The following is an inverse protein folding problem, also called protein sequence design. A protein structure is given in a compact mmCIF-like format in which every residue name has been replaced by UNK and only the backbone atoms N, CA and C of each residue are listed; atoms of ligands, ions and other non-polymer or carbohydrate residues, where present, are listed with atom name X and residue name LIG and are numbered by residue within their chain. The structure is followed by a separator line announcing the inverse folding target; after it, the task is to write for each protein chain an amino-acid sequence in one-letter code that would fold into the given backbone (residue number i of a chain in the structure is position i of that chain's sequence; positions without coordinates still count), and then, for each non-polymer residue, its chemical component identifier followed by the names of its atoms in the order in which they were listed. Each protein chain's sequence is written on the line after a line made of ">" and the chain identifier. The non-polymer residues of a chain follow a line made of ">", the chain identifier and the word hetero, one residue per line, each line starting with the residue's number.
data_IF_426230166168
#
_entry.id   IF_426230166168
#
_cell.length_a   1.000
_cell.length_b   1.000
_cell.length_c   1.000
_cell.angle_alpha   90.00
_cell.angle_beta   90.00
_cell.angle_gamma   90.00
#
_symmetry.space_group_name_H-M   'P 1'
#
loop_
_entity.id
_entity.type
_entity.pdbx_description
1 polymer ?
#
# COMPACT_ATOMS: atom_id res chain seq x y z
N UNK A 1 6.93 -6.42 -46.63
CA UNK A 1 8.01 -5.30 -47.03
C UNK A 1 8.17 -4.24 -46.47
N UNK A 2 9.14 -3.75 -45.58
CA UNK A 2 9.33 -3.04 -44.96
C UNK A 2 9.97 -1.73 -45.35
N UNK A 3 9.34 -0.60 -45.66
CA UNK A 3 10.19 0.82 -46.07
C UNK A 3 11.32 1.31 -45.30
N UNK A 4 12.30 1.27 -45.61
CA UNK A 4 14.01 1.41 -44.54
C UNK A 4 14.39 3.08 -44.56
N UNK A 5 13.78 4.26 -44.40
CA UNK A 5 13.69 5.07 -44.60
C UNK A 5 13.89 6.30 -43.36
N UNK A 6 13.36 5.86 -42.01
CA UNK A 6 13.18 6.90 -40.88
C UNK A 6 14.09 5.74 -39.65
N UNK A 7 15.54 6.30 -39.23
CA UNK A 7 16.11 6.07 -37.96
C UNK A 7 15.04 6.35 -36.58
N UNK A 8 14.67 5.37 -36.18
CA UNK A 8 13.67 5.67 -34.90
C UNK A 8 14.61 5.33 -33.20
N UNK A 9 16.29 6.00 -33.80
CA UNK A 9 16.65 6.12 -32.67
C UNK A 9 17.61 7.57 -32.33
N UNK A 10 17.47 7.37 -30.82
CA UNK A 10 18.07 8.88 -30.52
C UNK A 10 19.58 8.05 -30.64
N UNK A 11 20.52 9.57 -30.57
CA UNK A 11 22.14 9.13 -30.68
C UNK A 11 22.62 10.45 -29.73
N UNK A 12 23.99 10.14 -29.50
CA UNK A 12 24.90 11.23 -28.63
C UNK A 12 25.58 11.72 -29.73
N UNK A 13 26.21 13.11 -29.46
CA UNK A 13 26.80 13.83 -30.03
C UNK A 13 28.42 13.29 -29.57
N UNK A 14 29.32 14.49 -29.59
CA UNK A 14 30.36 13.88 -29.33
C UNK A 14 31.24 14.36 -28.53
N UNK A 15 30.23 15.55 -27.82
CA UNK A 15 30.22 16.22 -26.43
C UNK A 15 28.93 15.34 -25.45
N UNK A 16 28.75 14.09 -25.53
CA UNK A 16 27.36 13.10 -24.86
C UNK A 16 26.12 13.97 -24.45
N UNK A 17 25.53 14.76 -25.34
CA UNK A 17 24.74 15.35 -25.89
C UNK A 17 23.46 14.23 -26.18
N UNK A 18 22.25 13.89 -26.02
CA UNK A 18 21.35 13.69 -26.40
C UNK A 18 20.56 14.61 -27.67
N UNK A 19 20.48 13.85 -28.53
CA UNK A 19 19.67 14.33 -30.19
C UNK A 19 18.57 13.57 -30.00
N UNK A 20 17.54 14.05 -29.97
CA UNK A 20 16.21 13.28 -30.70
C UNK A 20 15.66 13.81 -31.95
N UNK A 21 14.98 13.27 -32.38
CA UNK A 21 15.41 13.40 -34.08
C UNK A 21 13.27 14.36 -34.04
N UNK A 22 13.67 15.38 -34.53
CA UNK A 22 12.56 16.29 -34.92
C UNK A 22 10.95 16.52 -35.30
N UNK A 23 10.48 16.59 -34.63
CA UNK A 23 8.88 16.89 -35.14
C UNK A 23 8.98 18.06 -35.94
N UNK A 24 9.21 17.99 -37.28
CA UNK A 24 8.52 18.76 -38.59
C UNK A 24 7.10 19.16 -38.60
N UNK A 25 6.92 20.67 -38.21
CA UNK A 25 5.65 21.29 -37.81
C UNK A 25 5.29 21.65 -39.93
N UNK A 26 4.04 21.28 -40.00
CA UNK A 26 3.23 21.10 -41.21
C UNK A 26 1.82 20.69 -41.16
N UNK A 27 0.50 21.05 -40.83
CA UNK A 27 -0.88 21.20 -41.65
C UNK A 27 -1.55 21.99 -40.81
N UNK A 28 -2.28 23.21 -40.47
CA UNK A 28 -3.41 23.44 -40.12
C UNK A 28 -4.58 23.06 -40.71
N UNK A 29 -5.67 22.81 -39.25
CA UNK A 29 -6.85 23.17 -39.55
C UNK A 29 -7.40 24.03 -39.68
N UNK A 30 -8.42 24.19 -40.90
CA UNK A 30 -9.73 24.81 -41.15
C UNK A 30 -10.50 25.33 -40.02
N UNK A 31 -10.85 26.19 -39.86
CA UNK A 31 -11.24 27.12 -38.81
C UNK A 31 -12.90 27.32 -39.32
N UNK A 32 -13.77 26.93 -38.91
CA UNK A 32 -15.25 27.02 -39.08
C UNK A 32 -15.79 28.10 -38.45
N UNK A 33 -15.90 29.62 -38.73
CA UNK A 33 -16.16 30.30 -37.87
C UNK A 33 -17.43 30.24 -37.12
N UNK A 34 -17.74 29.81 -35.73
CA UNK A 34 -18.97 29.83 -34.80
C UNK A 34 -19.03 31.48 -34.29
N UNK A 35 -19.75 32.06 -35.18
CA UNK A 35 -20.45 33.83 -34.37
C UNK A 35 -20.38 33.05 -32.83
N UNK A 36 -19.99 33.46 -31.71
CA UNK A 36 -20.39 33.38 -30.42
C UNK A 36 -20.32 34.99 -30.09
N UNK A 37 -21.59 35.56 -29.92
CA UNK A 37 -22.10 36.67 -29.28
C UNK A 37 -21.20 37.07 -28.27
N UNK A 38 -20.41 38.04 -27.53
CA UNK A 38 -19.56 38.15 -26.33
C UNK A 38 -21.07 38.68 -24.83
N UNK A 39 -20.81 37.78 -23.87
CA UNK A 39 -21.38 38.42 -22.79
C UNK A 39 -21.02 39.52 -22.30
N UNK A 40 -21.85 40.25 -21.42
CA UNK A 40 -21.08 41.22 -20.45
C UNK A 40 -20.02 40.71 -19.45
N UNK A 41 -18.65 41.63 -19.48
CA UNK A 41 -18.25 41.37 -18.46
C UNK A 41 -18.68 42.57 -17.13
N UNK A 42 -18.97 41.66 -15.81
CA UNK A 42 -19.38 42.39 -14.73
C UNK A 42 -17.65 42.41 -14.27
N UNK A 43 -17.22 44.32 -14.01
CA UNK A 43 -15.96 44.66 -13.30
C UNK A 43 -16.18 44.70 -12.09
N UNK A 44 -15.29 44.04 -11.54
CA UNK A 44 -14.88 44.12 -9.96
C UNK A 44 -13.94 45.66 -10.04
N UNK A 45 -14.50 46.44 -8.56
CA UNK A 45 -13.88 47.09 -8.40
C UNK A 45 -12.33 46.90 -7.82
N UNK A 46 -11.17 47.92 -7.90
CA UNK A 46 -9.91 47.59 -7.33
C UNK A 46 -9.73 48.77 -6.70
N UNK A 47 -9.79 48.77 -5.31
CA UNK A 47 -9.04 50.11 -4.44
C UNK A 47 -8.36 50.92 -5.23
N UNK A 48 -8.33 52.21 -5.27
CA UNK A 48 -7.26 53.32 -5.44
C UNK A 48 -6.73 53.30 -4.54
N UNK A 49 -5.27 52.91 -4.31
CA UNK A 49 -4.17 53.81 -3.29
C UNK A 49 -3.43 52.45 -3.22
N UNK A 50 -2.21 52.31 -3.88
CA UNK A 50 -0.82 51.39 -3.65
C UNK A 50 0.27 52.43 -4.55
N UNK A 51 0.54 53.36 -3.78
CA UNK A 51 2.14 53.67 -3.79
C UNK A 51 2.92 52.64 -3.73
N UNK A 52 3.67 52.32 -5.03
CA UNK A 52 5.20 51.90 -5.22
C UNK A 52 5.95 52.84 -4.61
N UNK A 53 6.75 52.97 -3.45
CA UNK A 53 7.65 53.37 -3.78
C UNK A 53 9.13 52.83 -4.30
N UNK A 54 9.47 53.27 -5.54
CA UNK A 54 10.85 52.54 -5.88
C UNK A 54 12.03 53.22 -5.55
N UNK A 55 12.62 52.57 -4.73
CA UNK A 55 14.01 53.59 -4.03
C UNK A 55 15.27 52.98 -4.71
N UNK A 56 15.79 53.81 -5.95
CA UNK A 56 16.69 53.54 -6.17
C UNK A 56 18.11 53.97 -5.55
N UNK A 57 18.85 52.86 -5.79
CA UNK A 57 20.28 52.99 -5.23
C UNK A 57 21.08 53.94 -5.71
N UNK A 58 21.19 55.21 -4.60
CA UNK A 58 22.11 56.86 -4.66
C UNK A 58 23.06 56.38 -3.68
N UNK A 59 24.14 56.34 -3.90
CA UNK A 59 25.30 56.63 -2.96
C UNK A 59 25.64 57.89 -2.12
N UNK A 60 25.76 58.04 -1.40
CA UNK A 60 26.65 59.35 -0.86
C UNK A 60 25.77 60.55 -0.97
N UNK A 61 24.91 61.24 -0.10
CA UNK A 61 25.09 62.38 0.65
C UNK A 61 25.13 62.74 1.66
N UNK A 62 26.03 62.86 2.71
CA UNK A 62 27.05 63.33 3.40
C UNK A 62 27.42 64.44 3.02
N UNK A 63 26.52 65.20 4.04
CA UNK A 63 26.83 66.62 4.47
C UNK A 63 27.55 66.57 5.75
N UNK A 64 28.89 67.49 5.20
CA UNK A 64 30.26 67.87 6.01
C UNK A 64 30.36 69.10 6.74
N UNK A 65 30.32 67.95 8.10
CA UNK A 65 31.91 69.23 8.83
C UNK A 65 32.80 70.02 8.13
N UNK A 66 33.01 70.98 7.97
CA UNK A 66 34.26 71.65 7.79
C UNK A 66 35.01 71.96 6.53
N UNK A 67 35.42 73.65 6.08
CA UNK A 67 36.57 73.99 5.81
C UNK A 67 36.49 74.27 4.09
N UNK A 68 36.46 75.60 3.60
CA UNK A 68 36.67 75.93 2.18
C UNK A 68 38.24 75.67 1.47
N UNK A 69 38.41 76.38 0.57
CA UNK A 69 38.13 76.22 -0.86
C UNK A 69 38.90 75.46 -2.00
N UNK A 70 37.91 74.84 -3.40
CA UNK A 70 38.14 74.98 -5.09
C UNK A 70 39.36 74.95 -5.30
N UNK A 71 39.33 74.40 -6.88
CA UNK A 71 38.92 74.23 -8.15
C UNK A 71 38.90 73.36 -9.06
N UNK A 72 37.70 72.90 -10.12
CA UNK A 72 37.95 71.97 -11.64
C UNK A 72 39.42 71.80 -12.08
N UNK A 73 38.81 70.85 -13.53
CA UNK A 73 38.70 70.07 -13.72
C UNK A 73 39.87 69.09 -14.31
N UNK A 74 40.38 67.51 -14.37
CA UNK A 74 40.36 66.95 -15.71
C UNK A 74 40.49 65.33 -15.40
N UNK A 75 39.44 65.15 -16.46
CA UNK A 75 39.41 63.91 -17.31
C UNK A 75 40.98 63.17 -17.57
N UNK A 76 40.67 61.89 -16.70
CA UNK A 76 41.59 60.63 -17.43
C UNK A 76 40.92 59.00 -16.48
N UNK A 77 40.94 58.59 -17.75
CA UNK A 77 40.24 56.98 -17.77
C UNK A 77 42.03 56.33 -17.74
N UNK A 78 41.49 55.51 -16.45
CA UNK A 78 42.66 53.84 -16.54
C UNK A 78 41.52 52.78 -15.50
N UNK A 79 41.36 51.70 -15.86
CA UNK A 79 40.04 50.38 -15.39
C UNK A 79 40.88 50.22 -13.99
N UNK A 80 40.20 49.62 -13.47
CA UNK A 80 40.61 48.79 -12.04
C UNK A 80 40.46 47.05 -12.47
N UNK A 81 41.10 46.57 -11.42
CA UNK A 81 41.37 44.97 -11.70
C UNK A 81 40.47 43.87 -10.58
N UNK A 82 40.93 42.76 -10.91
CA UNK A 82 39.98 42.06 -10.47
C UNK A 82 39.80 41.45 -8.38
N UNK A 83 38.31 41.46 -8.42
CA UNK A 83 37.83 41.49 -6.63
C UNK A 83 37.78 40.02 -6.06
N UNK A 84 38.67 39.54 -4.97
CA UNK A 84 38.05 38.66 -4.36
C UNK A 84 36.80 38.20 -3.56
N UNK A 85 36.13 37.18 -3.45
CA UNK A 85 35.11 36.57 -3.70
C UNK A 85 35.10 35.96 -1.72
N UNK A 86 34.96 37.38 -0.69
CA UNK A 86 34.82 37.25 0.68
C UNK A 86 33.97 37.74 1.28
N UNK A 87 33.25 38.65 0.84
CA UNK A 87 32.63 39.82 1.55
C UNK A 87 31.04 39.23 1.29
N UNK A 88 30.53 38.62 0.35
CA UNK A 88 29.17 38.44 0.16
C UNK A 88 28.22 37.55 1.41
N UNK A 89 29.26 36.69 2.39
CA UNK A 89 28.73 35.32 3.16
C UNK A 89 28.15 36.19 4.42
N UNK A 90 28.81 37.49 4.81
CA UNK A 90 28.34 37.39 5.84
C UNK A 90 27.53 38.34 6.01
N UNK A 91 27.42 39.25 4.99
CA UNK A 91 25.48 40.76 5.27
C UNK A 91 24.41 39.20 4.69
N UNK A 92 24.70 38.00 3.99
CA UNK A 92 23.19 37.35 3.86
C UNK A 92 22.95 36.61 5.33
N UNK A 93 23.76 36.43 6.26
CA UNK A 93 24.01 35.89 7.60
C UNK A 93 23.37 36.88 8.29
N UNK A 94 23.69 37.89 8.19
CA UNK A 94 23.40 39.02 9.16
C UNK A 94 21.47 39.50 8.49
N UNK A 95 21.50 39.34 7.63
CA UNK A 95 19.84 39.70 6.95
C UNK A 95 19.27 38.33 6.97
N UNK A 96 19.49 37.28 7.07
CA UNK A 96 18.56 36.29 7.60
C UNK A 96 18.19 35.93 9.25
N UNK A 97 19.53 36.69 10.10
CA UNK A 97 18.88 36.09 11.37
C UNK A 97 18.18 37.79 11.69
N UNK A 98 17.80 38.54 11.19
CA UNK A 98 16.84 39.54 11.36
C UNK A 98 15.44 39.80 10.84
N UNK A 99 15.55 38.81 9.55
CA UNK A 99 14.15 38.39 9.48
C UNK A 99 13.78 37.47 10.14
N UNK A 100 14.32 36.54 10.40
CA UNK A 100 14.33 35.13 11.32
C UNK A 100 13.69 35.94 12.85
N UNK A 101 14.03 36.79 13.18
CA UNK A 101 13.66 37.69 14.96
C UNK A 101 12.56 38.31 14.70
N UNK A 102 12.15 38.82 13.69
CA UNK A 102 11.14 39.88 13.30
C UNK A 102 10.30 39.13 12.81
N UNK A 103 10.18 37.77 12.33
CA UNK A 103 9.14 36.27 12.29
C UNK A 103 9.01 36.03 13.23
N UNK A 104 9.96 35.50 14.69
CA UNK A 104 9.53 35.10 15.72
C UNK A 104 8.97 36.09 16.54
N UNK A 105 9.03 36.96 16.35
CA UNK A 105 8.67 38.53 17.43
C UNK A 105 6.92 38.37 16.95
N UNK A 106 6.39 38.58 15.83
CA UNK A 106 5.69 39.04 15.00
C UNK A 106 4.65 37.69 15.24
N UNK A 107 4.93 36.51 15.01
CA UNK A 107 4.25 35.13 15.24
C UNK A 107 4.04 34.93 17.03
N UNK A 108 5.29 35.79 17.63
CA UNK A 108 4.97 35.59 19.11
C UNK A 108 3.38 36.50 19.58
N UNK A 109 3.63 37.49 18.54
CA UNK A 109 2.89 38.40 18.95
C UNK A 109 1.20 38.06 18.61
N UNK A 110 1.08 37.46 17.23
CA UNK A 110 0.08 37.14 16.60
C UNK A 110 -0.64 35.63 17.40
N UNK A 111 0.34 34.73 17.87
CA UNK A 111 -0.53 33.71 18.96
C UNK A 111 -0.87 34.61 20.62
N UNK A 112 -0.28 35.14 20.51
CA UNK A 112 -0.83 35.81 22.09
C UNK A 112 -1.85 36.79 21.61
N UNK A 113 -2.46 37.27 20.14
CA UNK A 113 -3.53 37.99 20.11
C UNK A 113 -4.86 36.63 19.64
N UNK A 114 -3.98 35.60 19.24
CA UNK A 114 -5.49 34.98 18.55
C UNK A 114 -6.12 33.91 20.01
N UNK A 115 -5.05 34.17 20.94
CA UNK A 115 -5.49 33.43 22.44
C UNK A 115 -5.96 34.36 23.06
N UNK A 116 -5.78 35.55 23.16
CA UNK A 116 -6.80 36.57 23.77
C UNK A 116 -8.25 37.08 23.36
N UNK A 117 -8.02 36.56 21.93
CA UNK A 117 -9.46 36.52 20.65
C UNK A 117 -10.03 35.23 21.02
N UNK A 118 -9.23 34.19 21.36
CA UNK A 118 -10.22 33.01 21.45
C UNK A 118 -10.78 32.80 22.84
N UNK A 119 -10.88 33.68 23.83
CA UNK A 119 -11.90 33.81 24.64
C UNK A 119 -13.56 34.12 24.74
N UNK A 120 -13.09 35.43 24.28
CA UNK A 120 -14.39 35.97 23.52
C UNK A 120 -15.30 35.37 22.46
N UNK A 121 -14.75 35.09 21.76
CA UNK A 121 -14.94 33.63 20.92
C UNK A 121 -15.59 32.59 21.34
N UNK A 122 -15.10 31.57 22.23
CA UNK A 122 -15.71 30.82 23.05
C UNK A 122 -16.60 31.24 23.62
N UNK A 123 -16.59 32.42 24.61
CA UNK A 123 -18.00 32.65 24.89
C UNK A 123 -19.50 33.03 24.46
N UNK A 124 -19.05 33.75 23.27
CA UNK A 124 -20.09 33.86 21.96
C UNK A 124 -20.23 32.24 21.54
N UNK A 125 -19.57 31.43 21.67
CA UNK A 125 -19.34 30.00 20.69
C UNK A 125 -20.35 29.47 21.78
N UNK A 126 -20.25 29.27 23.65
CA UNK A 126 -20.59 28.67 24.22
C UNK A 126 -22.68 29.19 24.01
N UNK A 127 -22.62 30.96 24.32
CA UNK A 127 -24.02 31.19 24.33
C UNK A 127 -24.70 30.86 23.05
N UNK A 128 -24.32 31.12 21.45
CA UNK A 128 -25.24 30.52 20.46
C UNK A 128 -25.21 29.25 20.15
N UNK A 129 -24.49 28.30 21.28
CA UNK A 129 -25.00 26.83 21.35
C UNK A 129 -26.13 27.12 22.32
N UNK A 130 -26.62 26.94 23.37
CA UNK A 130 -27.60 27.38 24.46
C UNK A 130 -28.43 27.94 23.57
N UNK A 131 -28.17 29.19 22.85
CA UNK A 131 -29.70 29.28 21.95
C UNK A 131 -29.80 28.22 21.07
N UNK A 132 -29.04 27.57 19.93
CA UNK A 132 -29.01 26.51 19.50
C UNK A 132 -30.15 25.70 20.32
N UNK A 133 -29.38 25.19 21.04
CA UNK A 133 -30.07 24.12 22.04
C UNK A 133 -31.64 24.41 22.59
N UNK A 134 -31.71 25.91 22.87
CA UNK A 134 -33.25 26.00 23.34
C UNK A 134 -34.14 26.63 21.86
N UNK A 135 -33.62 26.63 20.63
CA UNK A 135 -34.41 26.58 19.44
C UNK A 135 -34.52 25.34 18.97
N UNK A 136 -33.54 23.87 18.99
CA UNK A 136 -33.99 22.89 18.57
C UNK A 136 -34.88 21.99 19.43
N UNK A 137 -34.98 22.55 21.03
CA UNK A 137 -35.14 21.66 21.46
C UNK A 137 -36.77 22.13 21.60
N UNK A 138 -37.00 23.57 21.68
CA UNK A 138 -38.63 24.06 21.32
C UNK A 138 -39.27 23.60 20.18
N UNK A 139 -38.25 23.36 19.27
CA UNK A 139 -38.56 22.84 17.90
C UNK A 139 -39.23 20.70 17.52
N UNK A 140 -38.26 20.61 18.47
CA UNK A 140 -38.44 19.01 18.59
C UNK A 140 -39.46 18.53 19.32
N UNK A 141 -39.88 19.75 20.73
CA UNK A 141 -41.00 19.34 21.20
C UNK A 141 -41.96 19.66 20.62
N UNK A 142 -42.31 20.35 19.41
CA UNK A 142 -43.51 20.89 18.88
C UNK A 142 -44.26 19.66 18.89
N UNK A 143 -45.87 19.51 19.46
CA UNK A 143 -46.66 18.17 18.77
C UNK A 143 -46.82 18.29 17.45
N UNK A 144 -46.79 17.38 16.79
CA UNK A 144 -47.64 16.71 15.38
C UNK A 144 -48.46 16.04 15.86
N UNK A 145 -49.57 16.17 14.96
CA UNK A 145 -50.76 14.99 15.21
C UNK A 145 -50.75 14.02 13.73
N UNK A 146 -50.45 12.56 13.45
CA UNK A 146 -50.32 11.76 12.67
C UNK A 146 -51.50 10.90 12.39
N UNK A 147 -52.51 10.72 11.42
CA UNK A 147 -53.71 9.80 11.33
C UNK A 147 -52.69 8.78 10.58
N UNK A 148 -53.32 7.50 11.79
CA UNK A 148 -52.84 6.10 11.59
C UNK A 148 -53.42 5.50 10.58
N UNK A 149 -53.42 4.55 10.01
CA UNK A 149 -54.10 3.58 9.10
C UNK A 149 -54.91 3.25 9.68
N UNK A 150 -55.38 3.00 10.82
CA UNK A 150 -57.17 2.78 11.90
C UNK A 150 -57.41 3.83 11.97
N UNK A 151 -57.41 5.15 11.74
CA UNK A 151 -58.48 6.42 11.51
C UNK A 151 -57.91 7.27 13.02
N UNK A 152 -57.57 6.44 14.11
CA UNK A 152 -56.95 7.38 15.01
C UNK A 152 -56.32 8.11 15.31
N UNK A 153 -56.14 9.25 15.73
CA UNK A 153 -54.92 10.64 15.49
C UNK A 153 -54.20 10.45 16.65
N UNK A 154 -52.88 10.07 16.29
CA UNK A 154 -52.03 9.73 17.88
C UNK A 154 -51.17 11.25 17.17
N UNK A 155 -50.82 11.46 18.90
CA UNK A 155 -50.01 12.55 18.67
C UNK A 155 -48.36 12.26 19.06
N UNK A 156 -47.72 13.00 18.48
CA UNK A 156 -46.15 12.88 18.83
C UNK A 156 -45.30 14.15 18.64
N UNK A 157 -43.91 14.21 19.16
CA UNK A 157 -43.33 15.19 19.28
C UNK A 157 -42.60 14.92 17.64
N UNK A 158 -42.03 16.73 17.38
CA UNK A 158 -41.42 15.98 16.34
C UNK A 158 -39.76 15.13 16.27
N UNK A 159 -39.69 15.36 17.36
CA UNK A 159 -38.41 14.47 17.88
C UNK A 159 -38.75 13.32 17.83
N UNK A 160 -39.46 12.62 18.41
CA UNK A 160 -40.47 11.51 18.61
C UNK A 160 -40.39 10.74 17.39
N UNK A 161 -41.12 11.74 16.19
CA UNK A 161 -40.90 11.35 14.61
C UNK A 161 -40.15 10.76 14.07
N UNK A 162 -39.19 12.01 14.02
CA UNK A 162 -37.46 12.09 14.09
C UNK A 162 -36.74 10.79 14.08
N UNK A 163 -36.86 10.39 15.17
CA UNK A 163 -36.18 9.05 15.71
C UNK A 163 -37.08 8.08 14.96
N UNK A 164 -37.98 7.61 15.28
CA UNK A 164 -38.73 6.69 14.52
C UNK A 164 -37.91 7.07 12.86
N UNK A 165 -38.01 8.01 12.58
CA UNK A 165 -37.63 8.15 11.10
C UNK A 165 -36.16 7.20 10.86
N UNK A 166 -34.95 8.02 11.75
CA UNK A 166 -33.87 7.37 11.92
C UNK A 166 -33.80 6.19 12.25
N UNK A 167 -34.53 5.24 12.83
CA UNK A 167 -34.78 4.00 13.46
C UNK A 167 -35.07 3.33 12.13
N UNK A 168 -36.12 3.67 11.69
CA UNK A 168 -36.64 3.06 10.45
C UNK A 168 -35.65 2.94 8.87
N UNK A 169 -34.95 3.87 9.07
CA UNK A 169 -34.08 3.98 7.48
C UNK A 169 -32.46 3.56 7.98
N UNK A 170 -32.47 3.97 9.29
CA UNK A 170 -31.29 3.36 9.59
C UNK A 170 -31.02 1.58 9.60
N UNK A 171 -32.65 1.24 10.10
CA UNK A 171 -32.37 0.02 10.39
C UNK A 171 -32.27 -0.78 8.63
N UNK A 172 -33.13 0.30 7.83
CA UNK A 172 -33.50 -0.72 6.29
C UNK A 172 -31.95 -0.68 5.96
N UNK A 173 -31.43 0.54 6.09
CA UNK A 173 -30.02 0.69 5.65
C UNK A 173 -28.61 -0.43 6.38
N UNK A 174 -28.70 -0.38 7.86
CA UNK A 174 -28.21 -1.71 7.88
C UNK A 174 -28.48 -2.88 7.61
N UNK A 175 -29.67 -3.63 7.27
CA UNK A 175 -29.63 -4.96 6.78
C UNK A 175 -29.53 -4.63 5.17
N UNK A 176 -29.54 -3.58 4.59
CA UNK A 176 -29.04 -4.03 3.35
C UNK A 176 -27.34 -3.81 3.14
N UNK A 177 -27.10 -2.57 4.32
CA UNK A 177 -25.34 -2.71 4.40
C UNK A 177 -24.94 -4.25 4.62
N UNK A 178 -25.35 -4.89 5.54
CA UNK A 178 -25.19 -6.57 5.91
C UNK A 178 -25.49 -7.31 4.64
N UNK A 179 -27.09 -7.58 3.91
CA UNK A 179 -26.70 -8.29 2.98
C UNK A 179 -25.70 -8.23 1.90
N UNK A 180 -25.45 -6.60 1.87
CA UNK A 180 -24.47 -6.34 0.80
C UNK A 180 -23.09 -6.79 1.03
N UNK A 181 -23.00 -6.86 2.35
CA UNK A 181 -21.49 -7.32 2.85
C UNK A 181 -20.99 -8.75 2.99
N UNK A 182 -22.23 -9.35 2.94
CA UNK A 182 -21.78 -11.13 3.48
C UNK A 182 -21.51 -11.67 1.69
N UNK A 183 -22.83 -10.67 0.55
CA UNK A 183 -22.66 -10.99 -0.80
C UNK A 183 -21.37 -10.35 -1.25
N UNK A 184 -20.80 -9.35 -0.99
CA UNK A 184 -19.33 -8.65 -1.63
C UNK A 184 -18.23 -9.90 -1.20
N UNK A 185 -18.78 -10.42 0.01
CA UNK A 185 -17.27 -11.28 0.72
C UNK A 185 -17.96 -12.83 0.91
N UNK A 186 -18.78 -13.38 0.13
CA UNK A 186 -18.96 -14.77 0.46
C UNK A 186 -18.04 -15.80 0.23
N UNK A 187 -17.51 -15.58 -0.97
CA UNK A 187 -16.17 -16.61 -1.08
C UNK A 187 -15.23 -16.68 -0.28
N UNK A 188 -14.65 -15.65 0.33
CA UNK A 188 -13.99 -16.01 1.66
C UNK A 188 -14.79 -16.12 3.21
N UNK A 189 -16.36 -16.21 2.80
CA UNK A 189 -16.99 -16.55 4.47
C UNK A 189 -17.59 -18.05 3.88
N UNK A 190 -17.66 -18.42 2.61
CA UNK A 190 -17.85 -20.06 2.49
C UNK A 190 -16.57 -20.38 2.94
N UNK A 191 -15.63 -20.06 2.00
CA UNK A 191 -14.27 -21.19 2.69
C UNK A 191 -13.53 -21.21 3.93
N UNK A 192 -14.11 -20.07 4.64
CA UNK A 192 -13.82 -20.17 6.23
C UNK A 192 -14.70 -21.56 6.89
N UNK A 193 -16.19 -20.82 6.37
CA UNK A 193 -17.15 -22.59 6.87
C UNK A 193 -16.98 -23.68 6.75
N UNK A 194 -16.36 -23.73 5.51
CA UNK A 194 -16.53 -25.53 4.88
C UNK A 194 -15.22 -25.51 5.82
N UNK A 195 -13.88 -24.93 6.21
CA UNK A 195 -12.76 -25.54 7.16
C UNK A 195 -13.09 -25.80 8.62
N UNK A 196 -13.94 -24.99 9.25
CA UNK A 196 -14.37 -25.33 10.63
C UNK A 196 -15.75 -26.02 10.95
N UNK A 197 -16.34 -26.78 9.84
CA UNK A 197 -17.20 -27.69 9.78
C UNK A 197 -16.63 -29.19 9.21
N UNK A 198 -15.51 -29.38 8.63
CA UNK A 198 -14.31 -30.31 8.61
C UNK A 198 -14.27 -30.90 10.26
N UNK A 199 -13.93 -29.73 10.76
CA UNK A 199 -13.39 -30.58 12.10
C UNK A 199 -14.43 -31.03 13.04
N UNK A 200 -15.56 -30.84 13.06
CA UNK A 200 -16.55 -31.17 13.79
C UNK A 200 -17.64 -32.76 13.16
N UNK A 201 -17.52 -32.34 11.70
CA UNK A 201 -18.02 -33.36 11.13
C UNK A 201 -17.14 -34.93 10.81
N UNK A 202 -15.74 -34.61 11.02
CA UNK A 202 -14.92 -35.89 11.41
C UNK A 202 -15.44 -36.97 12.74
N UNK A 203 -16.24 -37.39 12.74
CA UNK A 203 -17.08 -38.54 13.53
C UNK A 203 -17.70 -39.27 12.39
N UNK A 204 -17.14 -40.88 12.36
CA UNK A 204 -17.15 -41.55 11.05
C UNK A 204 -18.51 -42.29 11.38
N UNK A 205 -19.51 -41.56 10.71
CA UNK A 205 -21.02 -42.54 10.34
C UNK A 205 -21.64 -41.60 8.85
N UNK A 206 -21.17 -42.60 7.84
CA UNK A 206 -22.50 -43.18 7.39
C UNK A 206 -23.75 -41.69 6.42
N UNK A 207 -23.66 -42.17 5.06
CA UNK A 207 -24.15 -43.21 3.78
C UNK A 207 -24.23 -42.26 2.83
N UNK A 208 -24.07 -43.55 1.77
CA UNK A 208 -23.67 -43.47 0.05
C UNK A 208 -24.83 -43.39 -0.08
N UNK A 209 -24.95 -42.31 -1.25
CA UNK A 209 -25.59 -41.85 -2.39
C UNK A 209 -25.16 -41.45 -3.63
N UNK A 210 -24.42 -42.24 -4.90
CA UNK A 210 -24.18 -41.58 -5.97
C UNK A 210 -22.67 -42.57 -6.12
N UNK A 211 -22.80 -42.88 -7.19
CA UNK A 211 -21.12 -43.49 -8.47
C UNK A 211 -20.41 -44.73 -7.70
N UNK A 212 -21.00 -45.54 -8.12
CA UNK A 212 -20.01 -47.34 -7.73
C UNK A 212 -19.32 -47.47 -8.61
N UNK A 213 -18.98 -46.22 -9.46
CA UNK A 213 -17.36 -46.55 -10.70
C UNK A 213 -16.35 -45.82 -9.31
N UNK A 214 -16.55 -44.90 -8.43
CA UNK A 214 -15.49 -43.81 -7.69
C UNK A 214 -14.87 -44.93 -6.39
N UNK A 215 -16.00 -45.76 -5.62
CA UNK A 215 -15.95 -46.42 -4.41
C UNK A 215 -15.20 -48.02 -4.71
N UNK A 216 -14.59 -48.19 -5.99
CA UNK A 216 -13.79 -49.30 -6.63
C UNK A 216 -12.40 -48.38 -6.98
N UNK A 217 -12.36 -47.17 -7.28
CA UNK A 217 -11.12 -46.10 -7.34
C UNK A 217 -10.64 -45.88 -5.98
N UNK A 218 -11.44 -45.61 -5.05
CA UNK A 218 -11.65 -45.01 -3.56
C UNK A 218 -10.95 -46.23 -3.08
N UNK A 219 -11.29 -47.07 -2.54
CA UNK A 219 -10.89 -48.83 -2.38
C UNK A 219 -9.63 -48.57 -2.63
N UNK A 220 -9.28 -48.79 -4.58
CA UNK A 220 -7.62 -48.79 -4.61
C UNK A 220 -6.69 -47.94 -4.11
N UNK A 221 -7.49 -46.80 -4.24
CA UNK A 221 -6.23 -45.39 -3.88
C UNK A 221 -6.54 -46.05 -1.80
N UNK A 222 -7.40 -46.55 -1.48
CA UNK A 222 -7.45 -46.32 -0.16
C UNK A 222 -6.26 -48.20 0.40
N UNK A 223 -6.19 -48.70 -0.39
CA UNK A 223 -5.38 -49.97 -0.65
C UNK A 223 -4.18 -49.70 -0.47
N UNK A 224 -4.37 -49.00 -1.87
CA UNK A 224 -2.52 -48.16 -2.40
C UNK A 224 -1.96 -46.77 -0.92
N UNK A 225 -2.87 -46.53 -0.68
CA UNK A 225 -2.21 -45.37 0.27
C UNK A 225 -2.29 -46.19 1.74
N UNK A 226 -2.91 -47.31 2.25
CA UNK A 226 -2.72 -47.98 3.15
C UNK A 226 -1.49 -49.02 2.96
N UNK A 227 -1.06 -49.43 2.38
CA UNK A 227 0.20 -50.44 1.71
C UNK A 227 1.16 -49.13 1.83
N UNK A 228 1.00 -48.19 1.81
CA UNK A 228 2.46 -46.74 1.95
C UNK A 228 2.13 -46.48 2.80
N UNK A 229 1.47 -46.42 3.89
CA UNK A 229 1.32 -46.19 5.73
C UNK A 229 2.12 -46.80 6.51
N UNK A 230 2.51 -48.20 5.79
CA UNK A 230 3.46 -49.13 6.83
C UNK A 230 4.56 -48.34 7.81
N UNK A 231 4.25 -47.69 8.25
CA UNK A 231 5.09 -46.87 9.18
C UNK A 231 6.82 -47.62 9.33
N UNK A 232 7.62 -48.12 8.74
CA UNK A 232 8.75 -48.41 8.67
C UNK A 232 10.18 -48.18 7.56
N UNK A 233 9.32 -48.19 6.08
CA UNK A 233 10.92 -47.88 5.56
C UNK A 233 10.27 -46.16 4.64
N UNK A 234 9.76 -45.36 5.33
CA UNK A 234 9.79 -44.30 4.54
C UNK A 234 11.03 -43.32 4.66
N UNK A 235 11.75 -43.66 5.02
CA UNK A 235 13.47 -43.06 4.95
C UNK A 235 13.60 -43.16 3.69
N UNK A 236 13.44 -44.26 2.90
CA UNK A 236 14.50 -44.76 1.68
C UNK A 236 13.58 -44.12 0.66
N UNK A 237 11.86 -43.99 0.01
CA UNK A 237 11.39 -44.41 -1.38
C UNK A 237 11.16 -42.03 -1.18
N UNK A 238 11.14 -41.56 -0.66
CA UNK A 238 11.33 -40.09 -0.55
C UNK A 238 12.76 -39.38 -0.71
N UNK A 239 13.97 -40.51 -0.13
CA UNK A 239 15.10 -40.23 -0.98
C UNK A 239 15.74 -40.53 -1.95
N UNK A 240 14.53 -40.94 -2.91
CA UNK A 240 15.14 -41.20 -4.27
C UNK A 240 14.26 -40.56 -5.49
N UNK A 241 13.04 -39.29 -4.50
CA UNK A 241 12.68 -38.50 -5.67
C UNK A 241 13.38 -37.39 -5.59
N UNK A 242 13.95 -36.96 -6.91
CA UNK A 242 14.85 -36.25 -6.88
C UNK A 242 13.99 -34.80 -6.39
N UNK A 243 15.07 -33.76 -5.65
CA UNK A 243 15.14 -32.74 -4.35
C UNK A 243 14.95 -31.41 -5.32
N UNK A 244 14.83 -31.84 -6.48
CA UNK A 244 14.26 -30.58 -7.90
C UNK A 244 12.79 -30.48 -7.90
N UNK A 245 12.18 -29.61 -7.09
CA UNK A 245 10.90 -29.15 -7.15
C UNK A 245 10.16 -28.61 -8.40
N UNK A 246 8.91 -28.62 -9.04
CA UNK A 246 8.34 -28.34 -10.52
C UNK A 246 8.85 -26.56 -10.35
N UNK A 247 9.50 -26.55 -11.56
CA UNK A 247 9.84 -25.62 -12.42
C UNK A 247 9.83 -24.31 -12.35
N UNK A 248 8.53 -24.45 -11.72
CA UNK A 248 7.49 -22.89 -10.96
C UNK A 248 8.24 -22.71 -9.79
N UNK A 249 8.46 -21.72 -9.10
CA UNK A 249 8.12 -20.63 -7.86
C UNK A 249 7.26 -21.10 -7.25
N UNK A 250 6.67 -21.53 -6.04
CA UNK A 250 5.66 -21.35 -5.62
C UNK A 250 5.94 -21.76 -4.22
N UNK A 251 4.32 -21.63 -3.38
CA UNK A 251 4.34 -21.69 -2.10
C UNK A 251 3.05 -23.24 -1.85
N UNK A 252 3.73 -24.07 -0.48
CA UNK A 252 3.16 -25.64 -0.44
C UNK A 252 2.32 -24.77 1.19
N UNK A 253 1.22 -24.67 1.55
CA UNK A 253 0.73 -24.50 2.64
C UNK A 253 -0.54 -25.90 2.81
N UNK A 254 0.22 -27.22 3.62
CA UNK A 254 -0.47 -28.60 4.14
C UNK A 254 -1.82 -28.40 4.18
N UNK A 255 -1.74 -27.82 5.40
CA UNK A 255 -2.93 -27.51 6.51
C UNK A 255 -4.01 -27.01 5.69
N UNK A 256 -3.98 -25.94 5.36
CA UNK A 256 -4.37 -25.15 4.66
C UNK A 256 -5.02 -25.55 2.87
N UNK A 257 -4.24 -27.05 2.56
CA UNK A 257 -4.60 -27.46 1.35
C UNK A 257 -4.31 -26.52 0.17
N UNK A 258 -3.51 -25.16 0.29
CA UNK A 258 -2.91 -24.24 -0.22
C UNK A 258 -1.60 -24.68 -1.33
N UNK A 259 -1.87 -24.85 -2.80
CA UNK A 259 -0.59 -24.94 -3.65
C UNK A 259 -0.49 -23.43 -4.82
N UNK A 260 0.36 -22.73 -4.50
CA UNK A 260 0.10 -21.51 -5.33
C UNK A 260 0.94 -20.64 -5.66
N UNK A 261 1.02 -20.40 -6.94
CA UNK A 261 2.37 -19.43 -7.27
C UNK A 261 3.00 -18.94 -6.73
N UNK A 262 3.70 -18.30 -6.79
CA UNK A 262 5.13 -17.54 -5.75
C UNK A 262 6.19 -16.71 -7.54
N UNK A 263 5.13 -14.97 -7.52
CA UNK A 263 5.88 -14.31 -8.42
C UNK A 263 6.33 -13.04 -7.79
N UNK A 264 7.17 -12.88 -8.35
CA UNK A 264 8.47 -11.88 -7.88
C UNK A 264 8.29 -10.92 -9.02
N UNK A 265 7.49 -9.38 -8.10
CA UNK A 265 7.37 -8.15 -8.77
C UNK A 265 8.82 -7.89 -9.61
N UNK A 266 8.57 -6.75 -10.74
CA UNK A 266 10.60 -6.38 -11.17
C UNK A 266 11.03 -5.31 -9.96
N UNK A 267 12.20 -5.76 -10.23
CA UNK A 267 13.17 -4.53 -9.34
C UNK A 267 13.23 -3.47 -9.61
N UNK A 268 13.02 -2.88 -10.71
CA UNK A 268 13.44 -1.73 -11.31
C UNK A 268 12.59 -0.32 -11.19
N UNK A 269 11.12 -0.65 -10.58
CA UNK A 269 10.82 0.56 -9.92
C UNK A 269 11.34 0.69 -8.65
N UNK A 270 11.51 -0.61 -7.89
CA UNK A 270 12.42 -0.26 -6.35
C UNK A 270 13.61 0.30 -6.32
N UNK A 271 14.52 -0.10 -7.04
CA UNK A 271 15.36 0.79 -7.67
C UNK A 271 15.71 2.25 -7.95
N UNK A 272 14.89 2.35 -8.61
CA UNK A 272 14.08 4.04 -8.83
C UNK A 272 13.46 4.43 -8.17
N UNK A 273 13.40 3.85 -6.62
CA UNK A 273 12.47 4.69 -5.48
C UNK A 273 11.27 5.13 -5.70
N UNK A 274 10.42 4.82 -7.34
CA UNK A 274 9.39 5.03 -7.76
C UNK A 274 8.14 3.80 -6.76
N UNK A 275 7.95 4.68 -5.72
CA UNK A 275 6.86 3.94 -4.62
C UNK A 275 5.51 3.43 -5.49
N UNK A 276 5.15 4.67 -6.09
CA UNK A 276 3.84 4.94 -6.87
C UNK A 276 3.73 2.98 -8.00
N UNK A 277 4.96 3.35 -8.57
CA UNK A 277 4.86 1.92 -9.55
C UNK A 277 5.35 0.59 -8.93
N UNK A 278 5.73 1.15 -7.92
CA UNK A 278 6.22 -0.60 -6.82
C UNK A 278 4.80 -0.96 -6.17
N UNK A 279 3.92 -0.40 -5.86
CA UNK A 279 2.85 -0.41 -5.34
C UNK A 279 2.11 -1.06 -7.12
N UNK A 280 1.83 -0.46 -7.73
CA UNK A 280 1.52 -1.30 -9.05
C UNK A 280 1.61 -2.39 -9.40
N UNK A 281 3.26 -2.73 -9.05
CA UNK A 281 4.07 -3.84 -9.89
C UNK A 281 4.02 -4.93 -8.76
N UNK A 282 3.43 -4.92 -7.66
CA UNK A 282 2.69 -5.63 -6.53
C UNK A 282 1.44 -5.91 -6.71
N UNK A 283 0.37 -5.31 -7.04
CA UNK A 283 -0.68 -5.34 -7.35
C UNK A 283 -1.25 -6.02 -8.46
N UNK A 284 -0.57 -6.28 -9.36
CA UNK A 284 -0.43 -6.49 -10.84
C UNK A 284 0.01 -8.23 -10.35
N UNK A 285 1.33 -8.49 -9.71
CA UNK A 285 1.61 -9.54 -8.99
C UNK A 285 0.65 -10.44 -8.14
N UNK A 286 -0.26 -9.82 -7.77
CA UNK A 286 -1.24 -10.65 -6.53
C UNK A 286 -2.79 -11.16 -7.68
N UNK A 287 -2.17 -10.58 -8.30
CA UNK A 287 -3.48 -11.48 -9.86
C UNK A 287 -3.15 -12.50 -10.03
N UNK A 288 -1.75 -12.78 -9.95
CA UNK A 288 -1.62 -14.14 -10.43
C UNK A 288 -0.83 -14.92 -9.16
N UNK A 289 -0.75 -14.45 -8.07
CA UNK A 289 -0.12 -15.61 -7.26
C UNK A 289 -0.22 -14.76 -5.80
N UNK A 290 0.96 -15.40 -4.90
CA UNK A 290 1.52 -15.08 -3.83
C UNK A 290 2.15 -14.17 -4.01
N UNK A 291 2.40 -12.95 -3.45
CA UNK A 291 4.28 -12.21 -3.83
C UNK A 291 5.38 -12.33 -3.11
N UNK A 292 6.17 -12.25 -3.93
CA UNK A 292 7.58 -12.42 -2.86
C UNK A 292 7.66 -10.67 -2.70
N UNK A 293 7.93 -10.20 -1.81
CA UNK A 293 8.02 -8.82 -1.81
C UNK A 293 9.38 -8.09 -1.80
N UNK A 294 9.48 -7.41 -2.81
CA UNK A 294 10.26 -6.64 -3.69
C UNK A 294 11.50 -6.48 -2.55
N UNK A 295 12.60 -6.52 -2.79
CA UNK A 295 14.01 -6.22 -1.58
C UNK A 295 13.60 -6.95 -0.77
N UNK A 296 13.19 -8.04 -0.59
CA UNK A 296 13.51 -8.97 0.55
C UNK A 296 14.09 -10.45 0.38
N UNK A 297 14.74 -10.74 1.50
CA UNK A 297 15.28 -12.00 1.26
C UNK A 297 15.09 -13.24 0.41
N UNK A 298 15.78 -13.97 -0.32
CA UNK A 298 15.23 -14.95 -1.13
C UNK A 298 15.01 -15.89 -0.14
N UNK A 299 14.56 -17.42 -0.37
CA UNK A 299 14.06 -18.46 0.21
C UNK A 299 16.08 -19.06 0.11
N UNK A 300 16.36 -19.51 1.85
CA UNK A 300 17.33 -19.88 1.84
C UNK A 300 18.75 -18.72 1.89
N UNK A 301 18.34 -17.87 1.54
CA UNK A 301 19.26 -16.44 2.11
C UNK A 301 18.96 -15.89 3.73
N UNK A 302 19.89 -15.41 4.16
CA UNK A 302 20.28 -14.52 5.43
C UNK A 302 18.88 -13.25 5.15
N UNK A 303 18.05 -13.16 6.07
CA UNK A 303 17.03 -12.08 6.34
C UNK A 303 15.78 -12.87 6.56
N UNK A 304 14.88 -11.61 5.94
CA UNK A 304 13.76 -12.18 5.87
C UNK A 304 12.85 -12.25 4.77
N UNK A 305 12.42 -13.61 4.03
CA UNK A 305 12.08 -14.09 2.89
C UNK A 305 10.49 -13.70 3.50
N UNK A 306 9.68 -12.25 2.57
CA UNK A 306 8.34 -11.95 3.06
C UNK A 306 7.76 -12.40 2.14
N UNK A 307 6.38 -12.90 1.82
CA UNK A 307 5.01 -13.05 1.47
C UNK A 307 4.19 -12.94 1.91
N UNK A 308 3.72 -11.95 0.76
CA UNK A 308 2.29 -11.16 0.67
C UNK A 308 1.15 -11.79 -0.02
N UNK A 309 -0.37 -11.95 0.39
CA UNK A 309 -1.35 -12.61 -0.73
C UNK A 309 -2.53 -11.68 0.01
N UNK A 310 -3.61 -11.90 -0.92
CA UNK A 310 -5.04 -11.68 -0.85
C UNK A 310 -5.27 -11.97 0.44
N UNK A 311 -6.36 -11.97 1.67
CA UNK A 311 -7.06 -12.36 2.27
C UNK A 311 -9.26 -12.56 1.73
N UNK A 312 -9.11 -11.13 0.60
CA UNK A 312 -10.21 -11.27 0.17
C UNK A 312 -9.79 -10.10 -0.52
N UNK A 313 -10.92 -10.07 -1.64
CA UNK A 313 -11.01 -8.70 -3.35
C UNK A 313 -11.53 -8.68 -3.37
N UNK A 314 -12.46 -7.83 -4.15
CA UNK A 314 -13.42 -7.40 -4.99
C UNK A 314 -14.02 -8.63 -6.02
N UNK A 315 -15.66 -9.15 -5.78
CA UNK A 315 -15.56 -10.47 -6.84
C UNK A 315 -15.59 -10.08 -8.21
N UNK A 316 -15.35 -9.14 -8.28
CA UNK A 316 -15.64 -8.66 -10.04
C UNK A 316 -14.26 -8.68 -10.06
N UNK A 317 -12.84 -7.98 -9.70
CA UNK A 317 -11.63 -7.72 -10.08
C UNK A 317 -10.83 -9.15 -10.91
N UNK A 318 -9.80 -8.15 -11.08
CA UNK A 318 -9.71 -9.15 -12.15
C UNK A 318 -8.73 -10.66 -11.12
N UNK A 319 -7.85 -11.63 -11.29
CA UNK A 319 -7.29 -12.42 -10.87
C UNK A 319 -7.90 -13.89 -10.41
N UNK A 320 -7.19 -14.77 -10.29
CA UNK A 320 -7.97 -15.82 -9.32
C UNK A 320 -7.45 -16.20 -8.05
N UNK A 321 -6.46 -15.11 -7.29
CA UNK A 321 -5.86 -15.23 -5.88
C UNK A 321 -6.38 -14.20 -5.03
N UNK A 322 -7.84 -13.90 -5.29
CA UNK A 322 -8.05 -12.37 -4.32
C UNK A 322 -8.30 -13.31 -2.69
N UNK A 323 -8.72 -14.81 -2.75
CA UNK A 323 -8.73 -15.08 -1.67
C UNK A 323 -7.85 -16.07 -1.25
N UNK A 324 -6.70 -15.96 -1.58
CA UNK A 324 -5.63 -16.92 -1.78
C UNK A 324 -5.06 -17.45 -0.20
N UNK A 325 -4.86 -16.16 1.07
CA UNK A 325 -4.77 -16.01 2.27
C UNK A 325 -6.15 -15.83 3.24
N UNK A 326 -7.10 -15.87 2.63
CA UNK A 326 -8.58 -15.61 3.40
C UNK A 326 -8.33 -16.66 4.61
N UNK A 327 -7.91 -17.88 4.49
CA UNK A 327 -7.65 -19.13 5.59
C UNK A 327 -6.18 -19.13 6.25
N UNK A 328 -5.38 -17.94 5.86
CA UNK A 328 -4.18 -17.92 6.59
C UNK A 328 -4.43 -17.58 8.05
N UNK A 329 -4.93 -17.20 9.25
CA UNK A 329 -5.22 -16.99 9.86
C UNK A 329 -6.10 -18.80 10.69
N UNK A 330 -5.89 -19.98 10.22
CA UNK A 330 -5.45 -20.91 10.64
C UNK A 330 -4.46 -21.68 11.21
N UNK A 331 -3.89 -21.13 10.10
CA UNK A 331 -2.01 -21.42 10.52
C UNK A 331 -1.87 -21.12 12.44
N UNK A 332 -1.33 -22.01 12.77
CA UNK A 332 -0.80 -22.37 14.13
C UNK A 332 0.78 -22.32 14.32
N UNK A 333 1.36 -21.65 15.39
CA UNK A 333 2.52 -21.68 15.91
C UNK A 333 2.96 -23.48 15.92
N UNK A 334 3.95 -24.13 15.42
CA UNK A 334 4.36 -25.74 15.08
C UNK A 334 3.86 -25.91 13.81
N UNK A 335 2.65 -25.35 13.05
CA UNK A 335 2.54 -25.37 11.65
C UNK A 335 4.12 -25.74 10.72
N UNK A 336 3.86 -26.02 9.80
CA UNK A 336 4.69 -26.47 8.31
C UNK A 336 4.29 -25.65 6.95
N UNK A 337 5.43 -24.67 6.34
CA UNK A 337 5.36 -24.96 5.00
C UNK A 337 6.37 -24.80 4.29
N UNK A 338 5.89 -25.52 2.89
CA UNK A 338 7.40 -25.23 2.00
C UNK A 338 7.11 -24.32 1.04
N UNK A 339 8.26 -23.86 0.53
CA UNK A 339 8.54 -23.15 -0.70
C UNK A 339 9.54 -23.48 -1.86
N UNK A 340 9.08 -24.10 -2.77
CA UNK A 340 10.04 -24.22 -4.29
C UNK A 340 9.92 -23.04 -4.90
N UNK A 341 11.23 -22.69 -5.07
CA UNK A 341 12.32 -21.48 -5.54
C UNK A 341 12.99 -21.84 -6.35
N UNK A 342 13.32 -21.53 -7.48
CA UNK A 342 14.19 -22.08 -8.81
C UNK A 342 14.73 -23.36 -8.56
N UNK A 343 14.48 -24.65 -8.27
CA UNK A 343 14.03 -25.95 -8.40
C UNK A 343 14.42 -26.47 -6.92
N UNK A 344 14.94 -25.41 -6.09
CA UNK A 344 15.41 -25.46 -4.66
C UNK A 344 13.83 -25.94 -3.60
N UNK A 345 14.16 -27.15 -2.85
CA UNK A 345 13.10 -26.64 -2.09
C UNK A 345 13.19 -26.49 -0.52
N UNK A 346 12.45 -25.05 0.52
CA UNK A 346 12.39 -24.62 1.12
C UNK A 346 11.68 -25.49 2.56
N UNK A 347 12.16 -25.40 3.46
CA UNK A 347 10.58 -26.10 4.81
C UNK A 347 10.79 -24.72 5.61
N UNK A 348 9.82 -24.53 6.07
CA UNK A 348 9.45 -23.31 7.45
C UNK A 348 8.73 -23.62 7.96
N UNK A 349 8.99 -23.46 9.27
CA UNK A 349 8.27 -24.01 10.48
C UNK A 349 8.06 -22.57 11.69
N UNK A 350 6.51 -22.48 11.48
CA UNK A 350 5.59 -21.13 12.04
C UNK A 350 6.12 -21.06 13.82
N UNK A 351 6.51 -19.88 14.03
CA UNK A 351 7.22 -19.52 15.44
C UNK A 351 6.52 -18.96 15.97
N UNK A 352 5.82 -18.09 15.20
CA UNK A 352 4.84 -17.06 15.48
C UNK A 352 3.61 -16.48 14.89
N UNK A 353 2.66 -15.88 15.64
CA UNK A 353 1.75 -15.01 14.93
C UNK A 353 1.28 -13.73 15.77
N UNK A 354 1.10 -12.51 14.80
CA UNK A 354 0.56 -11.45 15.41
C UNK A 354 -0.21 -10.45 14.23
N UNK A 355 -0.58 -9.56 14.92
CA UNK A 355 -1.46 -8.65 13.91
C UNK A 355 -0.98 -7.14 14.41
N UNK A 356 -0.60 -6.55 13.48
CA UNK A 356 0.31 -5.11 13.31
C UNK A 356 -0.81 -3.77 12.22
N UNK A 357 -0.42 -2.68 12.91
CA UNK A 357 -1.03 -1.97 12.21
C UNK A 357 -0.40 -1.40 10.62
N UNK A 358 -1.14 -1.22 9.23
CA UNK A 358 -0.66 -1.37 8.18
C UNK A 358 0.69 -0.48 7.90
N UNK A 359 0.51 0.50 8.90
CA UNK A 359 1.73 1.17 8.66
C UNK A 359 3.41 0.72 9.58
N UNK A 360 2.96 -0.33 10.01
CA UNK A 360 4.60 -1.33 10.64
C UNK A 360 5.27 -1.56 9.55
N UNK A 361 6.09 -1.15 9.38
CA UNK A 361 7.08 -1.43 8.45
C UNK A 361 8.38 -2.44 8.96
N UNK A 362 8.30 -2.57 10.39
CA UNK A 362 9.12 -3.27 11.01
C UNK A 362 9.00 -4.62 10.66
N UNK A 363 8.04 -4.96 10.28
CA UNK A 363 7.80 -6.65 9.68
C UNK A 363 8.60 -7.14 8.27
N UNK A 364 9.02 -5.51 7.79
CA UNK A 364 9.74 -6.30 6.36
C UNK A 364 11.39 -5.96 6.78
N UNK A 365 11.66 -6.11 7.83
CA UNK A 365 13.40 -6.11 8.72
C UNK A 365 14.07 -7.06 8.05
N UNK A 366 14.94 -7.08 7.84
CA UNK A 366 15.96 -8.10 7.37
C UNK A 366 17.59 -8.85 8.19
N UNK A 367 16.97 -9.47 9.09
CA UNK A 367 18.60 -9.56 10.22
C UNK A 367 19.30 -10.38 9.40
N UNK A 368 20.60 -9.72 9.28
CA UNK A 368 21.46 -10.37 8.73
C UNK A 368 22.31 -12.33 9.43
N UNK A 369 21.39 -12.16 10.55
CA UNK A 369 22.09 -13.29 11.32
C UNK A 369 20.90 -14.39 11.35
N UNK A 370 19.89 -14.65 10.50
CA UNK A 370 18.92 -15.64 11.01
C UNK A 370 18.33 -15.69 9.61
N UNK A 371 17.45 -17.08 9.10
CA UNK A 371 16.83 -17.05 7.74
C UNK A 371 15.50 -17.32 8.11
N UNK A 372 14.92 -16.58 7.99
CA UNK A 372 13.27 -16.72 8.32
C UNK A 372 12.84 -16.05 7.34
N UNK A 373 11.09 -16.33 7.25
CA UNK A 373 10.37 -16.11 6.30
C UNK A 373 8.86 -15.38 7.10
N UNK A 374 8.21 -14.64 6.70
CA UNK A 374 6.77 -14.20 6.86
C UNK A 374 6.04 -14.44 5.95
N UNK A 375 4.46 -14.79 6.42
CA UNK A 375 3.73 -14.56 5.02
C UNK A 375 2.62 -13.71 5.98
N UNK A 376 2.18 -12.97 4.80
CA UNK A 376 1.03 -11.42 5.36
C UNK A 376 0.00 -11.57 4.82
N UNK A 377 -1.09 -11.19 5.56
CA UNK A 377 -2.66 -10.57 4.72
C UNK A 377 -3.33 -9.75 5.77
N UNK A 378 -4.31 -8.98 4.44
CA UNK A 378 -5.10 -8.36 5.45
C UNK A 378 -5.94 -9.03 6.76
N UNK A 379 -6.13 -8.59 7.80
CA UNK A 379 -7.42 -8.63 8.53
C UNK A 379 -8.16 -7.80 9.60
N UNK A 380 -9.39 -7.88 10.04
CA UNK A 380 -10.12 -9.53 9.74
C UNK A 380 -10.32 -9.21 8.29
N UNK A 381 -11.08 -10.34 7.46
CA UNK A 381 -11.04 -10.90 6.34
C UNK A 381 -12.56 -9.81 5.96
N UNK A 382 -11.87 -9.47 4.97
CA UNK A 382 -12.99 -8.47 4.47
C UNK A 382 -12.87 -6.86 4.68
N UNK A 383 -11.70 -6.97 5.33
CA UNK A 383 -11.40 -5.62 5.70
C UNK A 383 -9.96 -5.08 5.29
N UNK A 384 -9.18 -4.06 5.49
CA UNK A 384 -8.05 -3.69 5.91
C UNK A 384 -7.33 -2.91 6.84
N UNK A 385 -7.67 -2.83 7.75
CA UNK A 385 -7.62 -2.63 9.04
C UNK A 385 -6.39 -3.10 9.47
N UNK A 386 -5.76 -4.03 9.39
CA UNK A 386 -4.83 -4.69 10.12
C UNK A 386 -4.32 -5.64 8.98
N UNK A 387 -2.89 -6.27 9.78
CA UNK A 387 -2.30 -6.85 8.93
C UNK A 387 -2.13 -8.10 10.01
N UNK A 388 -2.29 -9.37 9.70
CA UNK A 388 -1.87 -10.42 9.95
C UNK A 388 -0.69 -10.87 9.59
N UNK A 389 0.60 -11.11 10.23
CA UNK A 389 1.89 -11.49 10.06
C UNK A 389 2.31 -12.91 11.15
N UNK A 390 2.73 -13.87 9.93
CA UNK A 390 3.05 -15.29 10.27
C UNK A 390 4.44 -15.42 10.22
N UNK A 391 4.86 -15.61 11.04
CA UNK A 391 6.42 -15.60 11.00
C UNK A 391 7.27 -17.21 11.13
N UNK A 392 7.85 -17.59 10.40
CA UNK A 392 8.18 -18.79 10.44
C UNK A 392 9.78 -18.58 10.06
N UNK A 393 11.20 -19.96 11.07
CA UNK A 393 12.22 -20.32 10.97
C UNK A 393 12.23 -21.47 9.49
N UNK A 394 13.73 -21.18 8.80
CA UNK A 394 13.86 -22.09 7.75
C UNK A 394 14.34 -23.32 8.73
N UNK A 395 13.78 -24.63 8.30
CA UNK A 395 14.54 -25.60 8.86
C UNK A 395 15.06 -26.72 7.72
N UNK A 396 16.06 -27.85 8.29
CA UNK A 396 16.22 -28.82 7.48
C UNK A 396 15.49 -29.77 7.60
N UNK A 397 14.94 -30.20 6.07
CA UNK A 397 14.09 -31.01 5.68
C UNK A 397 14.12 -31.96 6.21
N UNK A 398 15.49 -33.02 6.38
CA UNK A 398 15.03 -34.23 7.26
C UNK A 398 15.27 -33.92 8.77
N UNK A 399 16.19 -33.02 9.15
CA UNK A 399 16.22 -33.19 10.96
C UNK A 399 15.33 -32.51 11.52
N UNK A 400 14.60 -31.29 10.64
CA UNK A 400 13.96 -30.59 11.26
C UNK A 400 14.11 -29.37 12.11
N UNK A 401 16.01 -29.51 12.35
CA UNK A 401 16.43 -28.06 12.93
C UNK A 401 16.99 -27.33 12.11
N UNK A 402 16.63 -25.70 13.08
CA UNK A 402 16.65 -24.65 12.09
C UNK A 402 17.91 -24.67 11.98
N UNK A 403 17.85 -24.17 10.25
CA UNK A 403 19.41 -24.49 9.40
C UNK A 403 19.80 -22.46 10.01
N UNK A 404 21.29 -22.98 10.37
CA UNK A 404 22.22 -21.58 10.44
C UNK A 404 22.26 -20.71 9.10
N UNK A 405 23.25 -20.17 8.57
CA UNK A 405 23.59 -19.39 7.40
C UNK A 405 24.75 -19.99 7.03
N UNK A 406 24.94 -20.15 5.44
CA UNK A 406 25.31 -20.89 5.01
C UNK A 406 25.18 -22.20 4.86
N UNK A 407 24.09 -23.03 5.84
CA UNK A 407 24.21 -24.55 5.59
C UNK A 407 23.28 -24.28 4.99
N UNK A 408 23.58 -25.48 3.94
CA UNK A 408 22.54 -26.25 3.21
C UNK A 408 21.55 -27.52 3.68
N UNK A 409 20.35 -27.64 3.48
CA UNK A 409 19.82 -28.75 3.62
C UNK A 409 20.94 -30.34 3.19
N UNK A 410 20.84 -30.59 4.17
CA UNK A 410 21.69 -32.33 4.10
C UNK A 410 20.21 -32.99 2.57
N UNK A 411 21.44 -32.53 1.54
CA UNK A 411 20.74 -33.32 0.43
C UNK A 411 20.87 -35.37 1.12
N UNK A 412 19.73 -35.32 1.23
CA UNK A 412 19.55 -37.15 1.52
C UNK A 412 20.27 -37.48 0.21
N UNK A 413 21.63 -38.93 0.59
CA UNK A 413 22.18 -39.20 -0.34
C UNK A 413 21.40 -40.41 -1.75
N UNK A 414 21.68 -38.79 -2.86
CA UNK A 414 21.12 -39.77 -3.89
C UNK A 414 21.87 -40.42 -4.56
N UNK A 415 21.82 -41.81 -4.48
CA UNK A 415 22.64 -42.90 -5.12
C UNK A 415 22.99 -42.04 -6.32
N UNK A 416 23.95 -42.32 -6.83
CA UNK A 416 24.63 -41.82 -8.23
C UNK A 416 24.21 -43.01 -8.98
N UNK A 417 22.71 -42.61 -9.57
CA UNK A 417 22.11 -43.72 -11.11
C UNK A 417 23.06 -42.86 -12.25
N UNK A 418 24.10 -44.29 -11.96
CA UNK A 418 24.77 -44.19 -13.48
C UNK A 418 23.73 -44.41 -14.44
N UNK A 419 23.77 -43.53 -15.26
CA UNK A 419 22.52 -43.36 -16.65
C UNK A 419 22.85 -44.60 -17.44
N UNK A 420 23.82 -45.74 -17.17
CA UNK A 420 23.72 -46.24 -18.10
C UNK A 420 23.07 -47.59 -17.68
N UNK A 421 22.68 -47.77 -15.98
CA UNK A 421 22.20 -49.09 -15.28
C UNK A 421 20.34 -48.70 -15.61
N UNK A 422 19.77 -47.73 -16.14
CA UNK A 422 18.85 -47.51 -16.65
C UNK A 422 18.18 -48.55 -17.66
N UNK A 423 17.16 -49.61 -17.84
CA UNK A 423 16.34 -49.85 -18.65
C UNK A 423 16.28 -48.98 -19.31
N UNK A 424 16.79 -49.22 -21.07
CA UNK A 424 16.27 -48.52 -22.36
C UNK A 424 14.58 -48.89 -22.44
#
# INVERSE_FOLDING_TARGET
>A
MLNPSFPHRAWYDDDGNIILPGFTRASEPEVREVRREPSPRREIPIPENIEWIIIEDNPEALHKLDGVPEISPAMSVNLPPRIPMRIHVQERIVAVRRITRGAVREGAKQYRVSINAGQPLLERAKDDLVWLRRVTWNFLAQPVWVPTRRREIKQYSRGTLFTLDILRFGGTFAVIFLGLFVALNYDSFWQITRSNISVILSSPSIESAGDGADDALIETLKQTAAQSVDGRERGELISFLPTVGPPDNRILIPKLSLNVPLVTPPLDSLLKQDWTQVETDIQSALADGVVHYPGTARPGQAGNFFVTGHSSYYPWAPGKYKTVFARLPQLAIGDEYWVYYKGDRHRYLVTSKKEVSPSDVSVLDQPENKRISTLMTCTPIGTTLRRLIVQAVEVDPLSGQPLKIGERSEKGVTPTVKLEALPI
#
